data_IF_902575269906
#
_entry.id   IF_902575269906
#
_cell.length_a   1.000
_cell.length_b   1.000
_cell.length_c   1.000
_cell.angle_alpha   90.00
_cell.angle_beta   90.00
_cell.angle_gamma   90.00
#
_symmetry.space_group_name_H-M   'P 1'
#
loop_
_entity.id
_entity.type
_entity.pdbx_description
1 polymer ?
#
# COMPACT_ATOMS: atom_id res chain seq x y z
N UNK A 1 -27.76 29.07 -6.15
CA UNK A 1 -26.11 28.71 -5.98
C UNK A 1 -25.97 28.24 -5.01
N UNK A 2 -26.38 28.01 -3.93
CA UNK A 2 -26.55 27.39 -2.63
C UNK A 2 -26.15 25.81 -2.22
N UNK A 3 -26.89 24.69 -3.20
CA UNK A 3 -26.86 24.03 -3.09
C UNK A 3 -25.54 23.37 -3.45
N UNK A 4 -24.52 23.65 -4.44
CA UNK A 4 -23.58 23.28 -4.87
C UNK A 4 -22.30 23.03 -4.39
N UNK A 5 -22.40 24.54 -3.52
CA UNK A 5 -21.27 24.06 -2.43
C UNK A 5 -20.97 23.41 -0.95
N UNK A 6 -22.38 23.06 -1.00
CA UNK A 6 -22.70 21.97 0.05
C UNK A 6 -22.41 20.70 -0.30
N UNK A 7 -22.61 20.10 -1.27
CA UNK A 7 -22.64 19.14 -2.22
C UNK A 7 -20.86 18.61 -2.06
N UNK A 8 -20.04 20.03 -2.27
CA UNK A 8 -18.67 19.66 -2.68
C UNK A 8 -17.68 19.37 -0.94
N UNK A 9 -18.12 20.02 -0.14
CA UNK A 9 -18.53 20.24 1.27
C UNK A 9 -18.21 18.40 1.69
N UNK A 10 -19.45 17.87 1.59
CA UNK A 10 -19.62 16.70 2.04
C UNK A 10 -18.87 15.23 1.18
N UNK A 11 -18.96 15.69 -0.27
CA UNK A 11 -17.97 14.89 -0.82
C UNK A 11 -16.48 14.96 -0.36
N UNK A 12 -15.64 16.12 0.07
CA UNK A 12 -14.63 16.13 0.84
C UNK A 12 -14.18 15.44 1.92
N UNK A 13 -15.42 15.20 2.66
CA UNK A 13 -15.44 14.43 4.19
C UNK A 13 -15.01 12.79 3.54
N UNK A 14 -16.12 12.44 2.58
CA UNK A 14 -15.65 10.73 2.62
C UNK A 14 -14.73 10.61 2.03
N UNK A 15 -13.55 11.05 3.04
CA UNK A 15 -12.13 10.82 3.10
C UNK A 15 -12.54 9.81 3.68
N UNK A 16 -11.99 8.29 3.01
CA UNK A 16 -11.44 7.28 4.10
C UNK A 16 -10.97 7.18 5.87
N UNK A 17 -11.90 6.74 6.36
CA UNK A 17 -11.87 6.75 7.98
C UNK A 17 -11.04 5.90 7.66
N UNK A 18 -9.95 6.64 7.68
CA UNK A 18 -8.44 6.04 7.79
C UNK A 18 -8.18 5.54 9.25
N UNK A 19 -8.26 4.02 9.74
CA UNK A 19 -7.93 3.80 11.43
C UNK A 19 -6.93 4.49 11.70
N UNK A 20 -7.20 5.51 12.69
CA UNK A 20 -6.20 6.19 13.59
C UNK A 20 -6.51 5.58 14.96
N UNK A 21 -5.15 5.20 15.13
CA UNK A 21 -4.74 4.99 16.20
C UNK A 21 -3.81 5.49 16.91
N UNK A 22 -3.91 7.37 17.65
CA UNK A 22 -3.21 7.98 17.84
C UNK A 22 -2.30 8.76 17.15
N UNK A 23 -0.79 8.68 17.09
CA UNK A 23 0.00 8.83 15.78
C UNK A 23 0.30 8.75 14.83
N UNK A 24 -0.37 7.44 14.58
CA UNK A 24 -0.04 6.38 13.70
C UNK A 24 -1.58 6.32 12.40
N UNK A 25 -0.74 6.14 11.19
CA UNK A 25 -2.07 5.91 9.84
C UNK A 25 -1.81 4.90 9.19
N UNK A 26 -2.59 4.10 8.78
CA UNK A 26 -2.62 3.02 8.59
C UNK A 26 -2.78 3.31 6.42
N UNK A 27 -2.00 2.35 5.50
CA UNK A 27 -2.58 2.49 4.61
C UNK A 27 -2.33 0.92 3.33
N UNK A 28 -3.08 1.07 2.41
CA UNK A 28 -2.66 -0.28 1.89
C UNK A 28 -1.95 0.06 0.57
N UNK A 29 -1.12 -0.75 0.85
CA UNK A 29 0.13 -0.42 0.09
C UNK A 29 0.60 -2.09 -0.85
N UNK A 30 0.68 -2.14 -2.61
CA UNK A 30 1.28 -2.84 -2.86
C UNK A 30 2.53 -3.51 -3.16
N UNK A 31 3.22 -4.26 -3.16
CA UNK A 31 4.85 -4.88 -4.06
C UNK A 31 4.63 -6.07 -4.84
N UNK A 32 5.53 -5.65 -5.78
CA UNK A 32 5.37 -7.33 -6.80
C UNK A 32 6.91 -7.54 -6.24
N UNK A 33 6.51 -8.98 -6.84
CA UNK A 33 7.57 -10.09 -6.61
C UNK A 33 7.60 -10.81 -8.06
N UNK A 34 8.13 -10.73 -9.01
CA UNK A 34 8.99 -11.58 -10.11
C UNK A 34 9.11 -13.20 -9.46
N UNK A 35 8.38 -14.08 -10.15
CA UNK A 35 8.66 -15.35 -9.94
C UNK A 35 8.81 -15.88 -11.40
N UNK A 36 9.94 -16.74 -11.31
CA UNK A 36 10.22 -17.29 -12.50
C UNK A 36 10.85 -18.59 -12.36
N UNK A 37 9.64 -19.67 -13.43
CA UNK A 37 9.80 -20.89 -13.44
C UNK A 37 10.32 -22.02 -14.48
N UNK A 38 10.74 -22.73 -14.13
CA UNK A 38 11.46 -23.52 -15.59
C UNK A 38 9.64 -23.81 -16.53
N UNK A 39 10.10 -23.69 -17.16
CA UNK A 39 8.45 -24.47 -18.14
C UNK A 39 8.81 -25.93 -19.10
N UNK A 40 10.01 -25.90 -19.07
CA UNK A 40 10.34 -27.07 -20.49
C UNK A 40 11.53 -27.72 -19.53
N UNK A 41 11.73 -28.60 -19.33
CA UNK A 41 13.30 -29.60 -18.84
C UNK A 41 13.50 -30.77 -19.96
N UNK A 42 14.97 -30.77 -19.86
CA UNK A 42 15.45 -31.50 -20.81
C UNK A 42 16.68 -31.84 -19.95
N UNK A 43 16.96 -33.54 -19.80
CA UNK A 43 18.00 -33.84 -19.44
C UNK A 43 18.52 -33.36 -17.81
N UNK A 44 17.60 -32.94 -17.15
CA UNK A 44 17.64 -32.52 -15.99
C UNK A 44 17.75 -30.61 -15.99
N UNK A 45 18.24 -29.95 -16.98
CA UNK A 45 18.68 -28.92 -17.11
C UNK A 45 17.07 -28.03 -18.01
N UNK A 46 16.81 -26.95 -17.20
CA UNK A 46 15.81 -25.72 -17.43
C UNK A 46 16.43 -25.00 -18.88
N UNK A 47 15.59 -25.94 -20.25
CA UNK A 47 15.88 -24.84 -20.98
C UNK A 47 15.01 -24.27 -21.43
N UNK A 48 13.80 -23.97 -20.87
CA UNK A 48 13.00 -22.75 -21.67
C UNK A 48 12.55 -22.46 -20.37
N UNK A 49 12.41 -20.57 -19.79
CA UNK A 49 12.25 -20.47 -18.62
C UNK A 49 10.90 -19.26 -18.70
N UNK A 50 9.94 -19.38 -18.22
CA UNK A 50 8.40 -18.70 -17.99
C UNK A 50 8.84 -17.71 -16.47
N UNK A 51 8.54 -16.55 -16.73
CA UNK A 51 8.25 -15.91 -15.25
C UNK A 51 6.97 -14.92 -15.70
N UNK A 52 6.02 -14.79 -14.31
CA UNK A 52 5.09 -14.13 -14.17
C UNK A 52 5.08 -13.31 -12.99
N UNK A 53 4.59 -11.81 -13.14
CA UNK A 53 3.97 -11.57 -11.86
C UNK A 53 3.13 -11.45 -11.06
N UNK A 54 3.82 -11.18 -9.35
CA UNK A 54 2.14 -11.43 -8.62
C UNK A 54 2.50 -10.38 -7.82
N UNK A 55 1.36 -9.45 -7.38
CA UNK A 55 1.11 -8.36 -6.79
C UNK A 55 0.86 -8.73 -5.24
N UNK A 56 1.43 -8.44 -4.43
CA UNK A 56 1.38 -8.59 -3.16
C UNK A 56 0.53 -7.39 -2.44
N UNK A 57 -0.84 -7.14 -1.82
CA UNK A 57 -1.15 -6.52 -1.09
C UNK A 57 -0.76 -6.35 0.28
N UNK A 58 -0.19 -5.83 1.00
CA UNK A 58 -0.11 -5.27 2.61
C UNK A 58 -0.19 -3.95 3.44
N UNK A 59 -1.18 -4.20 4.64
CA UNK A 59 -1.57 -2.84 5.62
C UNK A 59 0.27 -2.27 5.92
N UNK A 60 0.60 -1.18 5.16
CA UNK A 60 1.77 -0.48 5.89
C UNK A 60 0.99 0.66 6.71
N UNK A 61 1.91 0.50 8.34
CA UNK A 61 1.61 2.14 9.01
C UNK A 61 2.72 2.56 8.80
N UNK A 62 2.00 4.26 8.95
CA UNK A 62 3.75 5.33 8.93
C UNK A 62 3.01 6.17 9.65
N UNK A 63 3.63 7.19 10.01
CA UNK A 63 3.18 8.34 10.91
C UNK A 63 2.24 9.49 10.19
N UNK A 64 1.06 9.83 11.17
CA UNK A 64 0.29 10.51 10.32
C UNK A 64 0.54 12.25 9.94
N UNK A 65 0.40 12.64 9.30
CA UNK A 65 0.58 13.74 9.05
C UNK A 65 1.25 14.86 10.16
N UNK A 66 2.23 15.58 10.29
CA UNK A 66 2.27 16.46 11.67
C UNK A 66 3.12 15.36 12.84
N UNK A 67 3.34 14.38 12.39
CA UNK A 67 4.53 13.25 13.17
C UNK A 67 5.79 13.01 12.73
N UNK A 68 6.04 13.11 13.38
CA UNK A 68 7.33 12.39 13.46
C UNK A 68 8.43 10.82 13.62
N UNK A 69 9.29 10.10 13.10
CA UNK A 69 9.72 9.21 13.77
C UNK A 69 10.80 10.08 14.53
N UNK A 70 11.01 9.22 15.70
CA UNK A 70 11.77 9.63 17.08
C UNK A 70 12.92 8.57 16.60
N UNK A 71 13.12 8.52 15.82
CA UNK A 71 14.44 7.04 15.50
C UNK A 71 14.14 5.39 15.96
N UNK A 72 13.15 5.24 17.02
CA UNK A 72 13.34 4.21 17.30
C UNK A 72 11.67 3.75 16.85
N UNK A 73 10.69 4.19 15.61
CA UNK A 73 9.50 3.43 14.92
C UNK A 73 8.35 4.53 15.52
N UNK A 74 9.03 4.91 16.86
CA UNK A 74 7.84 5.95 17.26
C UNK A 74 7.41 7.46 16.84
N UNK A 75 5.95 7.48 16.22
CA UNK A 75 5.87 8.86 16.43
C UNK A 75 5.67 9.81 17.07
N UNK A 76 6.31 10.73 17.37
CA UNK A 76 6.12 11.80 17.81
C UNK A 76 6.55 12.93 17.34
N UNK A 77 5.98 13.76 18.16
CA UNK A 77 6.66 15.53 17.59
C UNK A 77 7.78 16.02 18.53
#
# INVERSE_FOLDING_TARGET
>A
MKLSLVLCCVFLFIGTVQPWSGNYCTRIASSFRYYRHCRCWWWWSCTHWGGYRRTYYYTQNYCCPGWRHNGNLNCNI
#
